data_IF_423214260432
#
_entry.id   IF_423214260432
#
_cell.length_a   1.000
_cell.length_b   1.000
_cell.length_c   1.000
_cell.angle_alpha   90.00
_cell.angle_beta   90.00
_cell.angle_gamma   90.00
#
_symmetry.space_group_name_H-M   'P 1'
#
loop_
_entity.id
_entity.type
_entity.pdbx_description
1 polymer ?
#
# COMPACT_ATOMS: atom_id res chain seq x y z
N UNK A 1 -9.94 -9.44 15.59
CA UNK A 1 -9.89 -9.10 14.35
C UNK A 1 -8.40 -8.41 13.89
N UNK A 2 -8.06 -8.12 13.11
CA UNK A 2 -7.01 -7.77 12.40
C UNK A 2 -6.70 -6.25 12.51
N UNK A 3 -5.58 -5.51 12.58
CA UNK A 3 -5.51 -4.01 12.03
C UNK A 3 -5.37 -4.42 10.65
N UNK A 4 -6.26 -3.28 10.33
CA UNK A 4 -6.33 -3.04 8.34
C UNK A 4 -5.35 -2.09 8.33
N UNK A 5 -4.24 -2.29 7.29
CA UNK A 5 -3.20 -1.36 6.82
C UNK A 5 -2.92 -1.32 5.64
N UNK A 6 -3.06 -0.05 5.27
CA UNK A 6 -3.37 0.35 3.91
C UNK A 6 -1.74 0.33 2.96
N UNK A 7 -1.65 -0.21 2.10
CA UNK A 7 -0.14 0.03 1.33
C UNK A 7 -0.29 1.06 0.31
N UNK A 8 0.58 1.62 0.15
CA UNK A 8 0.72 2.76 -0.65
C UNK A 8 1.66 2.26 -1.83
N UNK A 9 1.50 2.35 -3.16
CA UNK A 9 2.22 1.68 -4.26
C UNK A 9 3.89 1.57 -4.41
N UNK A 10 4.28 2.64 -3.52
CA UNK A 10 5.81 2.66 -3.70
C UNK A 10 6.21 1.77 -2.80
N UNK A 11 5.98 1.16 -1.38
CA UNK A 11 5.76 0.55 -0.70
C UNK A 11 5.58 -0.84 -1.41
N UNK A 12 4.53 -0.59 -1.77
CA UNK A 12 4.38 -2.45 -2.67
C UNK A 12 5.30 -2.85 -2.87
N UNK A 13 5.73 -1.61 -4.21
CA UNK A 13 7.19 -1.58 -5.09
C UNK A 13 8.37 -1.83 -4.69
N UNK A 14 8.74 -1.10 -3.72
CA UNK A 14 10.36 -1.32 -2.66
C UNK A 14 9.84 -2.96 -2.28
N UNK A 15 8.65 -3.99 -1.70
CA UNK A 15 8.57 -5.03 -1.24
C UNK A 15 8.90 -6.34 -2.40
N UNK A 16 8.22 -6.01 -3.69
CA UNK A 16 8.44 -7.11 -4.35
C UNK A 16 9.19 -6.71 -5.38
N UNK A 17 9.94 -5.39 -5.65
CA UNK A 17 11.23 -5.64 -6.47
C UNK A 17 12.78 -5.80 -5.61
N UNK A 18 12.42 -5.59 -4.31
CA UNK A 18 13.15 -5.98 -3.39
C UNK A 18 14.06 -4.68 -3.35
N UNK A 19 13.77 -3.48 -3.42
CA UNK A 19 14.50 -2.11 -3.63
C UNK A 19 14.57 -2.03 -2.31
N UNK A 20 16.65 -1.33 -2.04
CA UNK A 20 17.04 -1.09 -1.00
C UNK A 20 16.89 0.29 -0.83
N UNK A 21 17.26 1.19 0.76
CA UNK A 21 16.94 0.35 1.47
C UNK A 21 16.32 -0.07 2.26
N UNK A 22 14.56 0.05 1.25
CA UNK A 22 13.29 0.10 2.05
C UNK A 22 13.13 -1.43 2.37
N UNK A 23 13.64 -2.26 1.78
CA UNK A 23 12.74 -3.40 1.72
C UNK A 23 12.79 -4.07 3.18
N UNK A 24 13.99 -4.51 4.12
CA UNK A 24 13.61 -4.93 4.93
C UNK A 24 12.38 -4.65 5.84
N UNK A 25 12.23 -3.40 5.83
CA UNK A 25 11.14 -2.90 6.68
C UNK A 25 9.68 -3.23 6.19
N UNK A 26 9.83 -3.40 4.92
CA UNK A 26 8.62 -3.48 4.36
C UNK A 26 8.48 -5.20 4.62
N UNK A 27 9.37 -5.73 4.15
CA UNK A 27 9.34 -7.17 4.05
C UNK A 27 8.69 -7.69 5.47
N UNK A 28 9.05 -6.86 6.32
CA UNK A 28 8.76 -7.72 8.10
C UNK A 28 6.96 -6.91 8.35
N UNK A 29 6.69 -6.07 7.31
CA UNK A 29 5.64 -5.78 8.01
C UNK A 29 4.43 -6.94 7.03
N UNK A 30 5.12 -7.17 5.78
CA UNK A 30 4.32 -8.61 4.99
C UNK A 30 4.27 -9.99 5.85
N UNK A 31 5.92 -10.02 6.30
CA UNK A 31 5.51 -11.25 7.12
C UNK A 31 4.24 -10.99 8.26
N UNK A 32 4.27 -10.03 8.90
CA UNK A 32 2.57 -10.31 9.35
C UNK A 32 1.50 -9.95 8.94
N UNK A 33 1.55 -10.07 7.79
CA UNK A 33 0.46 -10.43 6.79
C UNK A 33 -0.01 -11.91 6.55
N UNK A 34 1.42 -11.82 6.08
CA UNK A 34 1.36 -13.01 6.03
C UNK A 34 0.85 -14.35 6.89
N UNK A 35 1.37 -14.01 8.57
CA UNK A 35 1.16 -15.00 9.71
C UNK A 35 -0.68 -14.60 10.42
N UNK A 36 -1.33 -13.57 9.68
CA UNK A 36 -2.47 -12.56 10.19
C UNK A 36 -2.61 -12.13 11.18
N UNK A 37 -1.40 -11.48 11.32
CA UNK A 37 -1.26 -10.76 12.38
C UNK A 37 -2.31 -9.16 11.99
N UNK A 38 -1.74 -8.91 10.91
CA UNK A 38 -2.43 -8.29 10.10
C UNK A 38 -3.04 -7.82 9.32
N UNK A 39 -4.19 -7.33 8.49
CA UNK A 39 -4.51 -6.95 7.08
C UNK A 39 -3.97 -6.07 6.76
N UNK A 40 -3.55 -6.61 5.12
CA UNK A 40 -2.31 -5.84 4.54
C UNK A 40 -3.99 -5.57 3.24
N UNK A 41 -4.00 -4.04 2.81
CA UNK A 41 -5.13 -3.61 2.21
C UNK A 41 -4.43 -3.08 0.91
N UNK A 42 -4.42 -3.50 -0.07
CA UNK A 42 -4.10 -2.63 -1.03
C UNK A 42 -5.03 -2.49 -2.46
N UNK A 43 -5.01 -1.22 -2.71
CA UNK A 43 -5.49 -0.83 -4.33
C UNK A 43 -4.85 -1.19 -5.52
N UNK A 44 -6.53 -1.53 -6.32
CA UNK A 44 -6.16 -2.49 -8.24
C UNK A 44 -4.96 -1.54 -8.68
N UNK A 45 -5.16 -0.44 -8.21
CA UNK A 45 -3.90 0.73 -9.08
C UNK A 45 -2.43 0.16 -8.66
N UNK A 46 -2.57 -0.18 -7.53
CA UNK A 46 -0.96 -0.23 -7.00
C UNK A 46 -0.60 -1.60 -7.98
N UNK A 47 -1.42 -2.67 -8.23
CA UNK A 47 -0.90 -3.71 -8.94
C UNK A 47 -0.85 -3.68 -10.32
N UNK A 48 -1.81 -2.64 -11.48
CA UNK A 48 -1.10 -2.21 -12.19
C UNK A 48 -0.03 -1.37 -12.75
N UNK A 49 0.31 -0.87 -11.71
CA UNK A 49 1.85 0.14 -11.53
C UNK A 49 2.59 -0.68 -11.46
N UNK A 50 2.43 -1.84 -10.11
CA UNK A 50 3.74 -2.64 -9.75
C UNK A 50 4.25 -3.27 -10.92
N UNK A 51 3.03 -3.91 -11.56
CA UNK A 51 3.76 -4.76 -12.59
C UNK A 51 4.38 -4.37 -13.94
N UNK A 52 4.01 -3.03 -14.34
CA UNK A 52 4.40 -2.35 -14.98
C UNK A 52 6.11 -2.16 -14.94
N UNK A 53 6.22 -1.69 -13.60
CA UNK A 53 7.89 -1.38 -13.50
C UNK A 53 8.67 -2.77 -13.16
N UNK A 54 7.89 -3.60 -12.65
CA UNK A 54 8.37 -4.91 -12.52
C UNK A 54 8.98 -5.97 -13.68
N UNK A 55 7.83 -5.34 -14.36
CA UNK A 55 8.04 -5.92 -15.76
C UNK A 55 9.17 -5.34 -16.90
N UNK A 56 9.45 -4.08 -16.45
CA UNK A 56 10.23 -3.75 -17.30
C UNK A 56 11.67 -3.47 -17.04
N UNK A 57 12.26 -4.56 -15.52
CA UNK A 57 13.42 -4.59 -14.59
C UNK A 57 13.09 -5.88 -14.96
N UNK A 58 12.54 -6.49 -15.09
CA UNK A 58 12.66 -7.98 -15.07
C UNK A 58 11.88 -8.47 -16.33
N UNK A 59 10.87 -8.97 -16.55
CA UNK A 59 9.64 -9.37 -17.52
C UNK A 59 8.55 -9.90 -16.84
N UNK A 60 7.44 -9.48 -17.89
CA UNK A 60 6.12 -9.53 -17.45
C UNK A 60 5.91 -11.11 -16.62
N UNK A 61 6.66 -12.62 -17.32
CA UNK A 61 6.15 -13.24 -16.33
C UNK A 61 6.53 -13.62 -14.89
N UNK A 62 7.60 -12.86 -14.61
CA UNK A 62 8.51 -12.84 -13.08
C UNK A 62 7.19 -11.47 -12.23
N UNK A 63 6.69 -10.80 -13.11
CA UNK A 63 6.01 -9.42 -12.25
C UNK A 63 4.56 -10.22 -11.98
N UNK A 64 4.18 -10.85 -12.71
CA UNK A 64 3.12 -12.09 -12.46
C UNK A 64 2.81 -12.82 -11.42
N UNK A 65 4.54 -13.81 -11.18
CA UNK A 65 4.63 -14.62 -10.12
C UNK A 65 4.53 -13.97 -8.79
N UNK A 66 5.51 -12.74 -9.08
CA UNK A 66 5.10 -11.48 -7.87
C UNK A 66 3.81 -11.60 -7.06
N UNK A 67 3.35 -10.72 -7.59
CA UNK A 67 1.60 -10.14 -7.69
C UNK A 67 0.98 -11.22 -7.71
N UNK A 68 1.59 -12.57 -8.06
CA UNK A 68 0.10 -13.56 -7.45
C UNK A 68 0.81 -14.06 -6.23
N UNK A 69 1.55 -13.72 -5.14
CA UNK A 69 2.44 -14.34 -4.49
C UNK A 69 1.33 -13.05 -3.25
N UNK A 70 2.09 -11.96 -4.03
CA UNK A 70 1.59 -10.78 -2.93
C UNK A 70 -0.12 -10.95 -2.52
N UNK A 71 -0.88 -11.45 -3.76
CA UNK A 71 -2.62 -11.68 -3.60
C UNK A 71 -2.36 -12.09 -2.51
N UNK A 72 -2.10 -13.28 -2.09
CA UNK A 72 -2.40 -14.37 -0.95
C UNK A 72 -2.12 -14.14 0.33
N UNK A 73 -1.04 -13.07 0.42
CA UNK A 73 -1.17 -12.41 1.77
C UNK A 73 -1.35 -10.75 1.73
N UNK A 74 -2.52 -10.46 1.12
CA UNK A 74 -3.03 -9.35 0.90
C UNK A 74 -4.53 -8.93 0.46
N UNK A 75 -5.54 -8.26 0.69
CA UNK A 75 -6.78 -8.00 0.23
C UNK A 75 -6.41 -6.75 -0.84
N UNK A 76 -7.20 -6.95 -2.01
CA UNK A 76 -7.68 -5.75 -2.93
C UNK A 76 -9.42 -5.30 -2.51
N UNK A 77 -8.93 -3.56 -2.12
CA UNK A 77 -9.96 -3.02 -2.04
C UNK A 77 -10.59 -2.66 -3.17
N UNK A 78 -11.90 -1.86 -2.85
CA UNK A 78 -12.63 -1.76 -3.88
C UNK A 78 -11.94 -0.48 -4.26
N UNK A 79 -12.09 -0.05 -6.45
CA UNK A 79 -12.00 1.16 -6.54
C UNK A 79 -13.01 1.24 -7.25
N UNK A 80 -13.98 2.26 -7.10
CA UNK A 80 -15.51 2.25 -7.63
C UNK A 80 -15.69 3.61 -8.33
N UNK A 81 -16.92 3.78 -9.05
CA UNK A 81 -16.99 5.77 -9.42
C UNK A 81 -17.15 6.74 -8.81
N UNK A 82 -17.83 6.35 -7.29
CA UNK A 82 -17.88 6.98 -6.01
C UNK A 82 -16.64 7.74 -5.72
N UNK A 83 -15.51 6.44 -5.75
CA UNK A 83 -14.34 6.54 -5.35
C UNK A 83 -13.27 7.74 -6.42
N UNK A 84 -13.23 7.40 -7.47
CA UNK A 84 -12.73 8.88 -8.58
C UNK A 84 -13.62 9.86 -8.63
N UNK A 85 -15.18 9.92 -7.88
CA UNK A 85 -15.64 10.81 -7.75
C UNK A 85 -15.41 11.78 -6.64
N UNK A 86 -14.59 11.30 -5.45
CA UNK A 86 -14.19 11.81 -4.38
C UNK A 86 -12.59 12.52 -4.88
N UNK A 87 -11.85 11.67 -5.76
CA UNK A 87 -10.70 11.82 -6.00
C UNK A 87 -10.53 13.03 -6.58
N UNK A 88 -11.47 13.14 -7.66
CA UNK A 88 -11.82 14.53 -8.71
C UNK A 88 -11.90 15.77 -8.21
N UNK A 89 -12.73 15.69 -7.00
CA UNK A 89 -13.20 16.48 -6.05
C UNK A 89 -12.33 17.32 -5.03
N UNK A 90 -11.23 16.58 -4.74
CA UNK A 90 -10.47 16.74 -3.38
C UNK A 90 -9.23 17.76 -3.94
N UNK A 91 -9.09 17.97 -2.50
CA UNK A 91 -7.89 19.36 -2.63
C UNK A 91 -6.22 18.62 -2.63
N UNK A 92 -6.06 17.23 -3.04
CA UNK A 92 -5.11 16.20 -3.17
C UNK A 92 -4.50 17.20 -4.66
N UNK A 93 -3.06 17.41 -4.75
CA UNK A 93 -2.01 17.57 -5.61
C UNK A 93 -2.15 16.53 -6.24
N UNK A 94 -2.17 15.66 -6.32
CA UNK A 94 -1.67 14.28 -7.14
C UNK A 94 -3.14 13.40 -7.04
N UNK A 95 -3.74 13.12 -8.07
CA UNK A 95 -4.91 12.36 -8.19
C UNK A 95 -4.88 10.71 -7.81
N UNK A 96 -3.34 10.13 -8.22
CA UNK A 96 -2.93 8.96 -7.54
C UNK A 96 -2.94 9.08 -6.23
N UNK A 97 -2.73 9.83 -5.41
CA UNK A 97 -2.57 9.66 -3.88
C UNK A 97 -3.95 10.14 -3.72
N UNK A 98 -5.08 10.86 -4.20
CA UNK A 98 -6.31 11.20 -3.48
C UNK A 98 -7.13 9.47 -3.93
N UNK A 99 -6.91 8.82 -4.74
CA UNK A 99 -7.55 7.86 -4.98
C UNK A 99 -7.15 6.49 -3.81
N UNK A 100 -6.00 6.87 -3.82
CA UNK A 100 -5.16 6.03 -2.75
C UNK A 100 -5.83 5.97 -1.27
N UNK A 101 -6.16 7.15 -0.83
CA UNK A 101 -6.16 7.93 0.46
C UNK A 101 -8.07 7.46 0.36
N UNK A 102 -8.94 8.13 -0.72
CA UNK A 102 -10.26 7.39 -0.34
C UNK A 102 -10.42 5.75 -0.27
N UNK A 103 -9.77 5.03 -1.16
CA UNK A 103 -9.52 3.66 -1.05
C UNK A 103 -9.04 3.13 0.39
N UNK A 104 -8.26 3.90 1.12
CA UNK A 104 -8.19 3.52 2.44
C UNK A 104 -8.68 4.15 3.54
N UNK A 105 -9.61 4.66 3.09
CA UNK A 105 -10.83 5.41 4.35
C UNK A 105 -12.33 4.54 4.25
N UNK A 106 -12.35 4.30 2.41
CA UNK A 106 -13.08 3.51 2.13
C UNK A 106 -13.70 1.89 2.75
N UNK A 107 -12.75 1.71 3.00
CA UNK A 107 -12.28 -0.15 2.89
C UNK A 107 -11.66 -0.27 4.56
N UNK A 108 -11.94 0.90 5.40
CA UNK A 108 -11.82 0.43 7.05
C UNK A 108 -10.63 0.33 7.05
N UNK A 109 -9.21 1.09 6.91
CA UNK A 109 -7.89 1.02 6.97
C UNK A 109 -7.91 2.02 8.14
N UNK A 110 -6.84 1.57 9.12
CA UNK A 110 -6.45 2.38 10.19
C UNK A 110 -5.62 3.40 10.37
N UNK A 111 -4.68 2.93 9.11
CA UNK A 111 -3.10 3.75 8.98
C UNK A 111 -3.04 3.24 7.67
N UNK A 112 -1.88 4.50 6.64
CA UNK A 112 -1.68 4.22 6.01
C UNK A 112 -0.38 4.22 5.65
N UNK A 113 0.66 3.53 5.30
CA UNK A 113 2.05 2.87 4.89
C UNK A 113 2.21 3.74 3.79
N UNK A 114 3.44 4.89 4.03
CA UNK A 114 4.09 4.77 2.53
C UNK A 114 5.50 5.93 2.83
N UNK A 115 6.22 6.19 2.22
CA UNK A 115 7.43 6.57 2.43
C UNK A 115 7.34 8.19 2.24
N UNK A 116 6.12 8.64 1.30
CA UNK A 116 5.95 10.40 1.28
C UNK A 116 4.71 10.67 1.85
N UNK A 117 5.03 10.92 3.07
CA UNK A 117 3.85 11.06 4.50
C UNK A 117 3.17 12.51 3.78
N UNK A 118 4.57 13.23 2.90
CA UNK A 118 4.03 14.84 2.73
C UNK A 118 3.05 14.54 2.16
N UNK A 119 3.05 13.74 1.16
CA UNK A 119 1.63 13.80 -0.08
C UNK A 119 0.21 13.14 0.73
N UNK A 120 0.21 12.96 2.00
CA UNK A 120 -1.55 12.89 2.48
C UNK A 120 -1.42 13.98 3.74
N UNK A 121 -0.89 14.83 3.45
CA UNK A 121 -0.98 16.06 4.62
C UNK A 121 -2.45 16.22 5.26
N UNK A 122 -3.46 15.96 4.46
CA UNK A 122 -4.64 16.30 4.83
C UNK A 122 -5.49 14.99 5.31
N UNK A 123 -4.74 14.20 5.56
CA UNK A 123 -4.95 12.59 5.64
C UNK A 123 -5.86 12.89 7.14
N UNK A 124 -7.05 12.54 7.08
CA UNK A 124 -7.50 11.63 8.68
C UNK A 124 -6.80 10.62 9.31
N UNK A 125 -6.10 10.01 8.64
CA UNK A 125 -6.17 8.94 9.03
C UNK A 125 -4.19 8.70 9.33
N UNK A 126 -3.80 8.37 10.45
CA UNK A 126 -2.41 8.12 10.61
C UNK A 126 -1.68 7.68 9.36
N UNK A 127 -0.84 8.38 9.14
CA UNK A 127 0.06 7.91 7.95
C UNK A 127 1.56 7.99 8.33
N UNK A 128 2.08 6.90 8.03
CA UNK A 128 3.76 6.26 8.80
C UNK A 128 4.28 5.51 7.58
N UNK A 129 5.96 5.91 7.96
CA UNK A 129 6.78 5.00 6.90
C UNK A 129 6.45 3.53 7.51
N UNK A 130 7.30 2.52 6.54
CA UNK A 130 7.11 1.21 7.20
C UNK A 130 7.80 1.32 8.48
N UNK A 131 9.36 1.83 8.85
CA UNK A 131 9.92 2.16 10.05
C UNK A 131 8.95 2.13 11.36
N UNK A 132 8.45 3.86 10.46
CA UNK A 132 7.21 4.54 11.97
C UNK A 132 6.42 3.24 12.02
N UNK A 133 5.68 2.68 11.22
CA UNK A 133 4.52 1.43 12.04
C UNK A 133 5.38 0.55 12.82
N UNK A 134 6.15 0.00 12.06
CA UNK A 134 7.34 -1.44 12.98
C UNK A 134 7.69 -0.70 14.13
N UNK A 135 7.90 1.12 14.35
CA UNK A 135 8.14 1.12 15.83
C UNK A 135 7.00 1.40 17.12
N UNK A 136 6.07 1.45 15.90
CA UNK A 136 4.58 1.54 16.67
C UNK A 136 4.32 0.29 17.56
N UNK A 137 4.50 -0.90 16.93
CA UNK A 137 4.12 -2.13 17.01
C UNK A 137 4.78 -2.53 18.51
N UNK A 138 6.48 -1.93 18.90
CA UNK A 138 6.94 -2.00 19.87
C UNK A 138 6.90 -1.47 21.02
N UNK A 139 6.57 -0.30 20.73
CA UNK A 139 5.58 0.39 21.97
C UNK A 139 4.42 -0.24 22.81
N UNK A 140 4.97 -0.93 23.72
CA UNK A 140 3.61 -1.58 24.23
C UNK A 140 3.50 -1.08 25.80
#
# INVERSE_FOLDING_TARGET
MSKRIFIDTNVVLDLLGERQPFYESIAKIASLGEKEVITLVVSPISYATVHYFISKFENSTKALEKLRKFNVISEICSLDAQTIEKGLNSSFKDFEDALQYFSATESGCEVIITRNGKDFKTSLLPVMSPDEFLNSLVKK
#
